data_IF_885677761343
#
_entry.id   IF_885677761343
#
_cell.length_a   1.000
_cell.length_b   1.000
_cell.length_c   1.000
_cell.angle_alpha   90.00
_cell.angle_beta   90.00
_cell.angle_gamma   90.00
#
_symmetry.space_group_name_H-M   'P 1'
#
loop_
_entity.id
_entity.type
_entity.pdbx_description
1 polymer ?
#
# COMPACT_ATOMS: atom_id res chain seq x y z
N UNK A 1 -0.81 8.83 -10.77
CA UNK A 1 -1.71 9.36 -11.54
C UNK A 1 -1.50 10.73 -11.68
N UNK A 2 -1.81 11.52 -10.08
CA UNK A 2 -2.09 12.92 -10.15
C UNK A 2 -0.70 13.70 -10.32
N UNK A 3 0.48 13.47 -10.28
CA UNK A 3 1.57 13.74 -10.67
C UNK A 3 2.08 14.14 -12.07
N UNK A 4 0.99 12.78 -12.59
CA UNK A 4 1.53 12.79 -14.47
C UNK A 4 0.33 13.63 -14.78
N UNK A 5 -0.78 14.25 -13.89
CA UNK A 5 -1.73 14.80 -14.50
C UNK A 5 -1.13 16.13 -14.41
N UNK A 6 -0.70 16.75 -12.83
CA UNK A 6 -0.11 17.77 -13.20
C UNK A 6 0.92 18.42 -14.03
N UNK A 7 1.85 17.64 -14.23
CA UNK A 7 3.25 17.72 -15.36
C UNK A 7 2.62 17.64 -16.50
N UNK A 8 1.01 17.52 -16.71
CA UNK A 8 0.79 17.82 -17.81
C UNK A 8 -0.05 19.21 -18.16
N UNK A 9 -0.30 19.81 -16.95
CA UNK A 9 -1.17 20.99 -16.87
C UNK A 9 -2.70 21.11 -16.46
N UNK A 10 -3.32 19.54 -16.90
CA UNK A 10 -4.30 19.47 -16.88
C UNK A 10 -5.66 19.32 -15.24
N UNK A 11 -4.98 19.72 -14.44
CA UNK A 11 -5.70 20.06 -13.24
C UNK A 11 -4.83 20.67 -12.11
N UNK A 12 -4.32 21.82 -13.01
CA UNK A 12 -2.96 22.72 -11.91
C UNK A 12 -4.11 23.58 -10.55
N UNK A 13 -5.08 23.85 -10.98
CA UNK A 13 -6.30 24.33 -9.42
C UNK A 13 -6.80 23.37 -8.78
N UNK A 14 -6.40 22.15 -8.47
CA UNK A 14 -6.89 21.04 -7.83
C UNK A 14 -6.08 20.95 -6.87
N UNK A 15 -6.28 20.92 -5.56
CA UNK A 15 -5.13 20.36 -4.86
C UNK A 15 -4.82 18.93 -4.84
N UNK A 16 -3.57 18.56 -3.92
CA UNK A 16 -3.19 17.32 -4.35
C UNK A 16 -4.21 16.40 -3.57
N UNK A 17 -4.78 15.07 -3.95
CA UNK A 17 -5.58 14.16 -3.41
C UNK A 17 -4.84 13.31 -2.55
N UNK A 18 -5.26 12.34 -1.91
CA UNK A 18 -4.75 11.39 -0.68
C UNK A 18 -5.74 10.08 -1.48
N UNK A 19 -4.61 9.63 -2.12
CA UNK A 19 -4.94 8.00 -2.83
C UNK A 19 -5.02 6.80 -1.84
N UNK A 20 -5.92 6.31 -1.56
CA UNK A 20 -5.94 5.15 -0.61
C UNK A 20 -6.51 4.03 -1.19
N UNK A 21 -5.89 2.90 -1.02
CA UNK A 21 -5.73 1.45 -1.05
C UNK A 21 -6.74 0.70 0.18
N UNK A 22 -7.21 0.18 -0.33
CA UNK A 22 -8.31 -1.47 0.80
C UNK A 22 -7.94 -2.33 0.29
N UNK A 23 -7.32 -3.37 1.11
CA UNK A 23 -6.83 -4.33 0.73
C UNK A 23 -6.92 -5.71 1.82
N UNK A 24 -7.01 -6.94 1.56
CA UNK A 24 -7.18 -7.87 2.64
C UNK A 24 -5.84 -8.56 2.92
N UNK A 25 -5.17 -8.91 4.40
CA UNK A 25 -4.24 -9.46 4.38
C UNK A 25 -4.05 -11.03 3.62
N UNK A 26 -4.65 -11.16 2.96
CA UNK A 26 -4.16 -12.97 2.19
C UNK A 26 -4.01 -12.35 0.49
N UNK A 27 -4.22 -10.97 0.53
CA UNK A 27 -4.60 -10.59 -1.11
C UNK A 27 -2.42 -9.91 -0.96
N UNK A 28 -1.86 -9.90 0.44
CA UNK A 28 -0.37 -9.48 0.69
C UNK A 28 0.45 -9.90 0.38
N UNK A 29 0.12 -11.47 -0.06
CA UNK A 29 1.12 -12.59 -0.77
C UNK A 29 1.61 -12.46 -2.62
N UNK A 30 0.30 -11.72 -2.80
CA UNK A 30 0.61 -11.27 -4.38
C UNK A 30 1.63 -10.40 -4.66
N UNK A 31 2.47 -11.17 -6.00
CA UNK A 31 3.20 -10.49 -6.49
C UNK A 31 3.52 -8.63 -6.93
N UNK A 32 2.30 -8.85 -7.36
CA UNK A 32 2.09 -7.51 -7.73
C UNK A 32 1.84 -5.88 -6.34
N UNK A 33 1.74 -7.02 -5.07
CA UNK A 33 2.34 -5.85 -4.00
C UNK A 33 3.72 -5.38 -3.53
N UNK A 34 4.54 -6.44 -3.84
CA UNK A 34 5.38 -5.99 -3.86
C UNK A 34 6.62 -5.13 -4.89
N UNK A 35 5.95 -5.62 -6.06
CA UNK A 35 5.90 -4.94 -6.89
C UNK A 35 5.53 -2.98 -6.90
N UNK A 36 4.36 -2.81 -6.34
CA UNK A 36 3.72 -1.66 -6.39
C UNK A 36 4.54 -0.89 -5.16
N UNK A 37 5.02 -1.49 -4.46
CA UNK A 37 5.60 -1.11 -2.72
C UNK A 37 7.38 -0.92 -3.66
N UNK A 38 8.08 -1.77 -4.36
CA UNK A 38 9.23 -1.21 -4.62
C UNK A 38 9.62 -0.02 -5.90
N UNK A 39 7.90 -0.22 -6.93
CA UNK A 39 8.13 0.85 -7.71
C UNK A 39 7.20 2.25 -6.88
N UNK A 40 6.76 2.36 -6.04
CA UNK A 40 6.98 3.07 -5.25
C UNK A 40 7.73 4.03 -4.14
N UNK A 41 8.91 3.05 -3.62
CA UNK A 41 9.81 3.76 -2.92
C UNK A 41 10.94 4.48 -4.38
N UNK A 42 11.01 3.50 -5.65
CA UNK A 42 11.64 4.29 -6.45
C UNK A 42 11.64 5.29 -7.52
N UNK A 43 10.05 5.98 -7.19
CA UNK A 43 9.62 6.86 -7.63
C UNK A 43 9.08 7.82 -6.94
N UNK A 44 9.15 7.95 -5.63
CA UNK A 44 9.15 8.87 -4.07
C UNK A 44 7.63 8.39 -3.88
N UNK A 45 6.75 7.09 -4.00
CA UNK A 45 4.94 7.63 -3.81
C UNK A 45 4.65 8.13 -2.60
N UNK A 46 3.90 9.00 -2.81
CA UNK A 46 3.51 10.09 -1.81
C UNK A 46 1.80 10.14 -1.68
N UNK A 47 1.51 10.80 -0.44
CA UNK A 47 0.10 11.23 -0.13
C UNK A 47 -0.81 9.64 -0.31
N UNK A 48 -0.57 8.36 -0.14
CA UNK A 48 -1.06 7.29 -0.66
C UNK A 48 -1.22 6.62 0.87
N UNK A 49 -1.77 5.83 1.28
CA UNK A 49 -2.18 5.04 2.11
C UNK A 49 -2.87 3.41 1.84
N UNK A 50 -2.08 2.76 2.38
CA UNK A 50 -2.38 1.15 2.96
C UNK A 50 -3.24 0.80 3.76
N UNK A 51 -4.51 0.52 3.41
CA UNK A 51 -5.33 0.22 4.74
C UNK A 51 -5.39 -1.21 4.11
N UNK A 52 -4.78 -2.12 5.07
CA UNK A 52 -5.03 -3.69 5.35
C UNK A 52 -6.02 -4.31 6.73
N UNK A 53 -6.84 -5.32 6.08
CA UNK A 53 -7.82 -5.47 6.51
C UNK A 53 -7.13 -6.90 6.96
N UNK A 54 -6.92 -7.00 8.40
CA UNK A 54 -6.09 -8.18 8.89
C UNK A 54 -7.12 -9.08 10.12
N UNK A 55 -7.66 -9.91 9.09
CA UNK A 55 -8.94 -10.68 9.55
C UNK A 55 -8.86 -12.20 9.42
N UNK A 56 -7.27 -12.53 8.93
CA UNK A 56 -6.59 -13.85 9.05
C UNK A 56 -7.15 -14.96 8.14
N UNK A 57 -8.69 -14.54 7.18
CA UNK A 57 -9.28 -15.40 6.37
C UNK A 57 -8.83 -14.62 5.50
N UNK A 58 -8.59 -16.11 4.15
CA UNK A 58 -8.94 -15.80 2.45
C UNK A 58 -9.97 -16.72 3.03
N UNK A 59 -10.25 -16.85 0.73
CA UNK A 59 -11.38 -17.66 0.59
C UNK A 59 -11.23 -19.39 0.74
N UNK A 60 -10.00 -20.20 1.01
CA UNK A 60 -9.75 -21.31 0.70
C UNK A 60 -8.98 -21.58 2.21
N UNK A 61 -8.58 -20.79 3.36
CA UNK A 61 -7.61 -20.87 3.75
C UNK A 61 -7.83 -19.77 4.95
N UNK A 62 -7.04 -20.37 6.25
CA UNK A 62 -6.73 -19.33 7.34
C UNK A 62 -5.05 -19.10 6.90
N UNK A 63 -5.04 -17.73 7.03
CA UNK A 63 -3.92 -16.87 6.81
C UNK A 63 -2.85 -17.47 7.91
N UNK A 64 -1.66 -17.63 7.93
CA UNK A 64 -0.54 -18.37 8.59
C UNK A 64 -0.08 -17.52 9.72
N UNK A 65 0.06 -17.52 10.80
CA UNK A 65 0.49 -17.47 11.80
C UNK A 65 1.83 -16.83 11.44
N UNK A 66 2.05 -15.21 11.65
CA UNK A 66 3.77 -14.90 11.80
C UNK A 66 3.66 -13.90 10.11
N UNK A 67 2.61 -13.64 9.84
CA UNK A 67 2.17 -13.02 8.27
C UNK A 67 2.22 -11.21 8.58
N UNK A 68 1.71 -11.02 9.72
CA UNK A 68 1.53 -9.60 9.75
C UNK A 68 3.38 -8.98 10.35
N UNK A 69 3.88 -9.76 10.90
CA UNK A 69 5.13 -9.28 11.44
C UNK A 69 6.32 -8.96 10.03
N UNK A 70 6.16 -10.13 8.79
CA UNK A 70 6.50 -10.09 7.57
C UNK A 70 6.51 -8.58 7.28
N UNK A 71 4.96 -8.66 6.72
CA UNK A 71 4.32 -7.19 6.31
C UNK A 71 4.40 -5.92 6.62
N UNK A 72 4.50 -5.43 8.02
CA UNK A 72 5.28 -4.76 8.76
C UNK A 72 6.89 -4.76 8.42
N UNK A 73 7.55 -5.24 8.51
CA UNK A 73 8.75 -5.45 8.32
C UNK A 73 9.09 -4.78 6.71
N UNK A 74 7.85 -5.26 6.00
CA UNK A 74 8.70 -4.95 4.47
C UNK A 74 8.04 -3.62 4.15
N UNK A 75 7.08 -3.26 4.67
CA UNK A 75 6.45 -1.51 4.43
C UNK A 75 7.32 -0.94 4.71
N UNK A 76 8.02 -1.02 5.97
CA UNK A 76 9.25 -0.66 6.84
C UNK A 76 10.20 -0.15 6.00
N UNK A 77 10.84 -1.35 5.85
CA UNK A 77 11.73 -1.31 4.77
C UNK A 77 12.00 -0.94 3.81
N UNK A 78 10.80 -0.47 2.77
CA UNK A 78 10.39 0.75 1.86
C UNK A 78 9.79 1.66 2.61
N UNK A 79 10.11 2.28 3.38
CA UNK A 79 10.20 3.68 4.04
C UNK A 79 8.72 4.01 4.30
N UNK A 80 7.47 3.49 4.63
CA UNK A 80 6.00 3.42 4.98
C UNK A 80 6.31 3.62 6.72
N UNK A 81 5.72 4.00 6.82
CA UNK A 81 4.57 4.58 8.29
C UNK A 81 4.06 3.56 8.43
N UNK A 82 4.02 2.71 9.64
CA UNK A 82 3.13 1.60 9.78
C UNK A 82 2.34 1.96 10.80
N UNK A 83 1.36 2.15 11.10
CA UNK A 83 0.21 2.22 11.96
C UNK A 83 -0.29 0.61 12.49
N UNK A 84 -0.42 0.00 13.44
CA UNK A 84 -1.02 -0.66 13.84
C UNK A 84 -2.47 -0.39 14.56
N UNK A 85 -3.67 -0.93 14.09
CA UNK A 85 -5.00 -0.69 14.91
C UNK A 85 -5.59 -1.91 15.92
N UNK A 86 -5.75 -1.53 17.20
CA UNK A 86 -5.66 -2.89 17.89
C UNK A 86 -7.29 -2.11 18.36
#
# INVERSE_FOLDING_TARGET
VQDYVRAKGWNADRPEGRMVALLGDAEMDEGNIFEALLEGWKHGLRNTWWVVDYNRQSLDAVVREGLWQRFESLFRNFGWEVVILK
#
